data_IF_485656533957
#
_entry.id   IF_485656533957
#
_cell.length_a   1.000
_cell.length_b   1.000
_cell.length_c   1.000
_cell.angle_alpha   90.00
_cell.angle_beta   90.00
_cell.angle_gamma   90.00
#
_symmetry.space_group_name_H-M   'P 1'
#
loop_
_entity.id
_entity.type
_entity.pdbx_description
1 polymer ?
#
# COMPACT_ATOMS: atom_id res chain seq x y z
N UNK A 1 -0.22 0.09 3.02
CA UNK A 1 -0.49 -0.34 4.28
C UNK A 1 -2.21 -0.55 4.56
N UNK A 2 -2.95 0.56 4.55
CA UNK A 2 -4.67 0.45 4.86
C UNK A 2 -5.84 0.16 3.69
N UNK A 3 -4.88 -0.05 2.73
CA UNK A 3 -5.53 -0.39 1.20
C UNK A 3 -6.32 -1.68 0.90
N UNK A 4 -5.99 -2.72 2.19
CA UNK A 4 -6.78 -3.85 1.95
C UNK A 4 -5.94 -4.94 0.47
N UNK A 5 -5.45 -4.57 -0.12
CA UNK A 5 -5.02 -5.39 -1.33
C UNK A 5 -3.82 -6.19 -1.43
N UNK A 6 -3.09 -6.48 -0.24
CA UNK A 6 -2.29 -7.38 0.41
C UNK A 6 -1.86 -7.04 1.68
N UNK A 7 -1.16 -8.76 2.51
CA UNK A 7 -1.20 -8.55 3.76
C UNK A 7 -0.56 -7.61 4.42
N UNK A 8 -1.16 -6.98 5.60
CA UNK A 8 -0.86 -5.85 6.12
C UNK A 8 0.67 -5.37 7.11
N UNK A 9 1.16 -6.87 7.18
CA UNK A 9 2.16 -7.31 8.09
C UNK A 9 3.49 -7.11 6.84
N UNK A 10 3.10 -7.71 5.43
CA UNK A 10 3.90 -7.50 3.96
C UNK A 10 4.02 -6.56 3.25
N UNK A 11 3.18 -5.32 3.62
CA UNK A 11 3.34 -4.42 3.27
C UNK A 11 4.24 -3.46 4.47
N UNK A 12 3.97 -3.55 5.52
CA UNK A 12 4.95 -2.87 6.55
C UNK A 12 6.55 -3.29 6.22
N UNK A 13 6.34 -4.62 6.09
CA UNK A 13 8.01 -4.95 5.92
C UNK A 13 8.31 -4.20 4.58
N UNK A 14 7.92 -3.98 3.72
CA UNK A 14 8.08 -3.57 1.78
C UNK A 14 8.52 -2.22 2.18
N UNK A 15 8.18 -1.23 3.46
CA UNK A 15 8.58 0.05 3.63
C UNK A 15 9.91 0.45 3.59
N UNK A 16 10.29 1.76 2.76
CA UNK A 16 11.97 1.94 2.90
C UNK A 16 12.46 1.79 3.99
N UNK A 17 14.14 1.57 4.45
CA UNK A 17 14.73 1.48 5.90
C UNK A 17 14.71 2.66 6.23
N UNK A 18 14.48 2.63 7.25
CA UNK A 18 14.11 3.96 8.24
C UNK A 18 12.57 4.96 8.28
N UNK A 19 11.86 4.20 7.72
CA UNK A 19 10.36 4.74 7.83
C UNK A 19 9.40 4.76 8.68
N UNK A 20 10.08 3.36 9.36
CA UNK A 20 9.02 3.04 9.75
C UNK A 20 9.55 3.23 11.57
N UNK A 21 10.82 3.07 12.09
CA UNK A 21 11.60 3.50 13.31
C UNK A 21 10.75 3.54 13.96
N UNK A 22 10.11 2.76 14.52
CA UNK A 22 9.18 2.05 16.17
C UNK A 22 8.18 2.95 16.20
N UNK A 23 7.65 3.39 14.40
CA UNK A 23 6.47 3.83 14.80
C UNK A 23 5.13 3.33 13.74
N UNK A 24 4.09 3.66 13.82
CA UNK A 24 3.20 3.14 12.78
C UNK A 24 1.73 4.25 13.04
N UNK A 25 1.86 5.05 11.68
CA UNK A 25 0.57 5.57 11.62
C UNK A 25 -0.14 4.94 10.32
N UNK A 26 -1.16 4.22 10.56
CA UNK A 26 -2.13 4.24 9.28
C UNK A 26 -3.45 4.19 9.85
N UNK A 27 -4.13 5.00 8.51
CA UNK A 27 -5.53 4.82 8.46
C UNK A 27 -6.52 3.29 7.85
N UNK A 28 -7.18 3.10 8.77
CA UNK A 28 -8.11 2.19 8.43
C UNK A 28 -9.27 2.52 7.69
N UNK A 29 -9.98 1.66 6.61
CA UNK A 29 -10.99 2.19 5.87
C UNK A 29 -11.55 1.63 6.72
N UNK A 30 -13.33 2.21 6.85
CA UNK A 30 -14.54 2.34 7.23
C UNK A 30 -14.74 0.71 7.02
N UNK A 31 -14.91 0.19 5.63
CA UNK A 31 -15.61 -1.14 5.31
C UNK A 31 -14.36 -2.14 6.10
N UNK A 32 -13.69 -2.00 6.38
CA UNK A 32 -12.27 -3.00 7.04
C UNK A 32 -12.58 -2.89 8.46
N UNK A 33 -13.19 -1.84 9.51
CA UNK A 33 -12.97 -1.68 10.82
C UNK A 33 -13.87 -3.41 11.32
N UNK A 34 -14.94 -3.59 10.61
CA UNK A 34 -15.47 -5.04 11.65
C UNK A 34 -14.38 -5.87 11.46
N UNK A 35 -13.89 -6.32 10.11
CA UNK A 35 -13.07 -7.16 9.97
C UNK A 35 -11.67 -7.41 11.02
N UNK A 36 -11.69 -6.32 11.15
CA UNK A 36 -9.67 -6.04 11.90
C UNK A 36 -10.26 -6.20 13.25
N UNK A 37 -11.44 -5.44 14.00
CA UNK A 37 -11.79 -4.75 14.85
C UNK A 37 -12.94 -5.26 15.66
N UNK A 38 -14.02 -6.26 14.84
CA UNK A 38 -15.28 -6.52 15.05
C UNK A 38 -15.65 -7.14 16.67
N UNK A 39 -14.60 -8.16 16.74
CA UNK A 39 -14.48 -8.77 18.24
C UNK A 39 -12.84 -8.83 18.22
N UNK A 40 -13.14 -9.02 20.10
CA UNK A 40 -11.85 -8.62 20.82
C UNK A 40 -10.33 -9.62 19.98
N UNK A 41 -10.88 -10.76 19.94
CA UNK A 41 -9.71 -11.91 19.43
C UNK A 41 -9.02 -11.45 18.22
N UNK A 42 -10.07 -10.86 16.98
CA UNK A 42 -9.99 -10.40 16.34
C UNK A 42 -8.85 -8.68 16.51
N UNK A 43 -9.45 -8.26 17.33
CA UNK A 43 -8.62 -6.93 17.69
C UNK A 43 -7.38 -7.16 17.85
N UNK A 44 -6.93 -8.19 18.81
CA UNK A 44 -5.66 -8.72 19.70
C UNK A 44 -4.77 -8.90 18.19
N UNK A 45 -5.44 -10.08 17.03
CA UNK A 45 -4.83 -10.21 16.32
C UNK A 45 -3.93 -9.49 15.11
N UNK A 46 -5.35 -8.75 14.86
CA UNK A 46 -4.88 -7.52 14.06
C UNK A 46 -3.33 -6.45 15.09
N UNK A 47 -3.42 -6.25 16.53
CA UNK A 47 -2.54 -5.20 17.14
C UNK A 47 -0.79 -5.89 17.16
N UNK A 48 -1.10 -7.78 17.30
CA UNK A 48 -0.06 -8.39 17.11
C UNK A 48 0.56 -8.29 15.35
N UNK A 49 -0.15 -8.40 14.58
CA UNK A 49 0.20 -8.14 13.15
C UNK A 49 0.96 -6.87 12.98
N UNK A 50 0.88 -5.91 13.68
CA UNK A 50 1.22 -4.20 13.72
C UNK A 50 2.33 -4.40 14.52
N UNK A 51 2.61 -4.62 15.63
CA UNK A 51 3.80 -4.60 16.20
C UNK A 51 4.95 -5.82 15.49
N UNK A 52 4.36 -7.02 15.55
CA UNK A 52 5.46 -7.78 14.60
C UNK A 52 6.10 -7.02 13.81
N UNK A 53 5.19 -6.63 13.03
CA UNK A 53 5.91 -5.83 11.80
C UNK A 53 6.47 -4.63 11.86
N UNK A 54 6.27 -3.96 12.83
CA UNK A 54 6.68 -2.31 13.10
C UNK A 54 8.32 -3.20 13.98
N UNK A 55 8.01 -4.10 14.66
CA UNK A 55 9.44 -4.53 15.48
C UNK A 55 10.76 -4.94 14.33
N UNK A 56 10.12 -5.98 13.25
CA UNK A 56 10.76 -6.68 12.27
C UNK A 56 11.08 -5.33 11.30
N UNK A 57 10.15 -4.22 10.65
CA UNK A 57 10.44 -3.41 9.88
C UNK A 57 11.49 -2.72 10.56
N UNK A 58 12.04 -1.99 12.00
CA UNK A 58 12.68 -1.61 12.80
C UNK A 58 14.32 -2.09 12.85
N UNK A 59 14.24 -3.18 12.83
CA UNK A 59 15.37 -4.07 13.67
C UNK A 59 15.69 -4.77 12.38
N UNK A 60 15.32 -5.27 11.44
CA UNK A 60 16.06 -5.82 10.31
C UNK A 60 14.87 -5.17 8.80
N UNK A 61 15.90 -4.03 8.28
CA UNK A 61 14.71 -3.18 7.65
C UNK A 61 15.15 -3.89 6.19
N UNK A 62 14.34 -4.02 5.16
CA UNK A 62 14.75 -4.78 3.73
C UNK A 62 16.06 -3.81 2.96
N UNK A 63 16.65 -4.73 2.05
CA UNK A 63 17.68 -4.29 1.17
C UNK A 63 16.88 -3.10 0.85
N UNK A 64 18.59 -2.36 0.54
CA UNK A 64 18.52 -1.08 -0.74
C UNK A 64 17.89 -1.54 -2.25
N UNK A 65 17.23 -1.33 -2.72
CA UNK A 65 17.15 -2.01 -4.31
C UNK A 65 18.08 -1.00 -5.08
N UNK A 66 17.93 -1.99 -5.87
CA UNK A 66 19.43 -1.78 -7.06
C UNK A 66 19.11 -0.95 -7.63
N UNK A 67 20.25 -0.20 -8.59
CA UNK A 67 19.96 0.90 -9.57
C UNK A 67 19.45 0.39 -10.85
N UNK A 68 19.07 -0.86 -11.30
CA UNK A 68 18.61 -1.37 -12.32
C UNK A 68 17.04 -1.59 -12.12
N UNK A 69 16.62 -2.04 -10.90
CA UNK A 69 15.30 -1.79 -10.55
C UNK A 69 14.84 -1.30 -10.66
N UNK A 70 15.66 0.35 -10.13
CA UNK A 70 14.89 1.95 -9.91
C UNK A 70 14.85 2.01 -11.40
N UNK A 71 15.84 2.33 -12.45
CA UNK A 71 16.05 2.48 -13.45
C UNK A 71 14.61 1.98 -14.22
N UNK A 72 14.31 0.89 -14.03
CA UNK A 72 13.25 -0.18 -14.41
C UNK A 72 11.49 -0.10 -14.15
N UNK A 73 11.62 0.84 -12.59
CA UNK A 73 10.13 1.13 -12.09
C UNK A 73 10.16 2.39 -12.58
N UNK A 74 11.33 3.31 -12.77
CA UNK A 74 10.98 4.81 -13.57
C UNK A 74 10.35 4.59 -15.00
N UNK A 75 11.01 3.56 -15.65
CA UNK A 75 10.43 3.53 -17.14
C UNK A 75 8.69 3.00 -17.14
N UNK A 76 8.58 1.81 -15.71
CA UNK A 76 7.21 1.43 -15.64
C UNK A 76 6.19 2.62 -15.16
N UNK A 77 6.43 3.58 -14.67
CA UNK A 77 5.64 4.69 -13.73
C UNK A 77 5.50 5.46 -15.15
N UNK A 78 6.65 5.71 -15.92
CA UNK A 78 6.50 6.78 -17.18
C UNK A 78 5.25 6.51 -18.22
N UNK A 79 5.60 4.89 -18.51
CA UNK A 79 4.68 4.39 -19.28
C UNK A 79 3.08 3.97 -18.75
N UNK A 80 2.78 4.24 -17.46
CA UNK A 80 1.67 3.98 -16.62
C UNK A 80 0.85 5.10 -16.53
N UNK A 81 1.62 6.12 -16.27
CA UNK A 81 1.32 7.30 -16.52
C UNK A 81 0.41 7.90 -17.87
N UNK A 82 1.68 7.77 -18.82
CA UNK A 82 0.78 8.01 -20.04
C UNK A 82 -0.06 7.37 -20.27
N UNK A 83 -0.24 6.00 -20.51
CA UNK A 83 -1.38 5.15 -20.48
C UNK A 83 -3.04 5.32 -19.80
N UNK A 84 -3.00 6.06 -18.73
CA UNK A 84 -3.57 6.04 -17.75
C UNK A 84 -4.09 8.21 -18.13
N UNK A 85 -3.46 8.43 -18.74
CA UNK A 85 -4.15 9.96 -18.64
C UNK A 85 -5.05 9.55 -20.18
N UNK A 86 -4.14 9.18 -21.32
CA UNK A 86 -4.62 9.11 -22.19
C UNK A 86 -5.88 8.53 -22.31
N UNK A 87 -5.94 7.49 -21.58
CA UNK A 87 -7.86 7.19 -21.40
C UNK A 87 -8.49 7.68 -20.55
N UNK A 88 -8.14 8.05 -19.21
CA UNK A 88 -9.17 9.12 -18.46
C UNK A 88 -9.29 10.91 -18.61
N UNK A 89 -8.22 10.97 -18.86
CA UNK A 89 -8.25 12.67 -19.33
C UNK A 89 -8.33 12.87 -20.71
N UNK A 90 -7.51 12.28 -21.66
CA UNK A 90 -7.35 12.41 -23.06
C UNK A 90 -8.75 11.81 -23.39
N UNK A 91 -9.28 10.96 -23.56
CA UNK A 91 -10.23 10.40 -24.24
C UNK A 91 -11.44 11.27 -23.78
N UNK A 92 -12.10 11.69 -25.31
CA UNK A 92 -13.95 12.83 -24.63
C UNK A 92 -14.53 11.91 -24.53
N UNK A 93 -14.59 10.23 -24.66
CA UNK A 93 -15.49 9.54 -24.44
C UNK A 93 -15.78 8.77 -23.02
N UNK A 94 -14.17 9.13 -22.14
CA UNK A 94 -14.19 8.60 -20.97
C UNK A 94 -15.20 9.19 -20.24
N UNK A 95 -15.58 10.47 -19.83
CA UNK A 95 -16.47 11.13 -19.10
C UNK A 95 -17.91 10.55 -19.41
N UNK A 96 -18.09 10.47 -20.72
CA UNK A 96 -19.57 9.68 -21.22
C UNK A 96 -19.78 8.71 -20.52
N UNK A 97 -18.92 7.79 -21.27
CA UNK A 97 -18.68 6.24 -20.31
C UNK A 97 -18.66 5.65 -19.01
N UNK A 98 -18.28 6.56 -17.87
CA UNK A 98 -18.03 6.54 -17.14
C UNK A 98 -18.95 6.90 -15.99
N UNK A 99 -19.70 8.01 -16.61
CA UNK A 99 -21.20 8.39 -16.14
C UNK A 99 -22.45 7.98 -16.79
N UNK A 100 -22.15 7.04 -17.68
CA UNK A 100 -23.25 6.12 -18.55
C UNK A 100 -23.58 4.82 -17.28
N UNK A 101 -25.21 4.83 -16.34
CA UNK A 101 -25.28 3.98 -15.40
C UNK A 101 -25.70 2.88 -16.41
#
# INVERSE_FOLDING_TARGET
VGRGGGPARAAILAQPPGSVNGSLRVTEQGEMIRFKFGLPEIAQRSMEIYVSAVLEATLQPPPQPKKAWRDQMNRLADRALTSYREQVRENPDFVPYFRAI
#
